data_IF_199958014983
#
_entry.id   IF_199958014983
#
_cell.length_a   1.000
_cell.length_b   1.000
_cell.length_c   1.000
_cell.angle_alpha   90.00
_cell.angle_beta   90.00
_cell.angle_gamma   90.00
#
_symmetry.space_group_name_H-M   'P 1'
#
loop_
_entity.id
_entity.type
_entity.pdbx_description
1 polymer ?
#
# COMPACT_ATOMS: atom_id res chain seq x y z
N UNK A 1 -6.11 -70.97 -6.30
CA UNK A 1 -6.36 -71.18 -4.38
C UNK A 1 -7.10 -69.91 -4.05
N UNK A 2 -8.52 -69.53 -4.37
CA UNK A 2 -8.83 -69.81 -2.81
C UNK A 2 -8.62 -67.93 -2.38
N UNK A 3 -9.71 -66.69 -2.38
CA UNK A 3 -11.07 -67.19 -2.30
C UNK A 3 -10.97 -67.02 -0.47
N UNK A 4 -11.73 -65.55 -0.15
CA UNK A 4 -12.09 -64.89 1.19
C UNK A 4 -12.54 -63.74 0.90
N UNK A 5 -13.88 -63.75 0.66
CA UNK A 5 -14.89 -62.54 0.61
C UNK A 5 -15.45 -62.98 2.07
N UNK A 6 -16.19 -61.98 2.96
CA UNK A 6 -17.04 -61.87 4.23
C UNK A 6 -17.95 -60.37 3.85
N UNK A 7 -18.99 -60.49 3.55
CA UNK A 7 -20.19 -59.59 3.11
C UNK A 7 -21.49 -60.16 4.45
N UNK A 8 -21.17 -59.26 5.08
CA UNK A 8 -22.91 -58.80 5.96
C UNK A 8 -23.07 -57.02 6.34
N UNK A 9 -23.80 -56.82 5.69
CA UNK A 9 -25.50 -56.37 5.77
C UNK A 9 -26.04 -55.75 6.97
N UNK A 10 -26.21 -54.77 6.58
CA UNK A 10 -27.42 -53.73 7.32
C UNK A 10 -28.51 -53.97 8.29
N UNK A 11 -28.53 -52.72 8.80
CA UNK A 11 -29.95 -52.70 9.10
C UNK A 11 -29.88 -50.92 10.30
N UNK A 12 -30.02 -49.62 9.15
CA UNK A 12 -31.22 -49.23 9.09
C UNK A 12 -31.67 -48.47 10.70
N UNK A 13 -31.74 -47.38 11.03
CA UNK A 13 -32.54 -45.88 11.00
C UNK A 13 -32.16 -44.32 10.56
N UNK A 14 -32.92 -44.43 10.29
CA UNK A 14 -33.01 -43.01 9.46
C UNK A 14 -33.38 -42.00 11.07
N UNK A 15 -33.19 -40.30 10.94
CA UNK A 15 -33.37 -39.69 9.91
C UNK A 15 -33.44 -38.38 10.21
N UNK A 16 -32.91 -37.47 9.02
CA UNK A 16 -33.09 -36.08 9.22
C UNK A 16 -32.24 -35.18 8.04
N UNK A 17 -32.97 -34.53 7.27
CA UNK A 17 -32.33 -33.82 5.95
C UNK A 17 -31.48 -32.58 5.75
N UNK A 18 -30.79 -32.61 5.15
CA UNK A 18 -30.24 -30.73 4.64
C UNK A 18 -29.45 -31.04 3.58
N UNK A 19 -30.13 -29.93 2.51
CA UNK A 19 -29.46 -30.47 1.69
C UNK A 19 -27.67 -30.42 0.70
N UNK A 20 -27.71 -31.63 0.00
CA UNK A 20 -26.36 -31.71 -0.40
C UNK A 20 -27.02 -30.85 -1.98
N UNK A 21 -26.26 -29.87 -2.79
CA UNK A 21 -26.56 -29.79 -4.34
C UNK A 21 -24.23 -29.60 -4.46
N UNK A 22 -23.40 -30.08 -4.19
CA UNK A 22 -22.40 -30.26 -5.72
C UNK A 22 -22.74 -30.70 -6.48
N UNK A 23 -22.28 -30.05 -7.81
CA UNK A 23 -22.38 -30.73 -9.29
C UNK A 23 -21.12 -29.49 -9.58
N UNK A 24 -20.29 -29.92 -9.61
CA UNK A 24 -19.46 -29.97 -11.07
C UNK A 24 -19.51 -28.56 -11.99
N UNK A 25 -18.34 -29.17 -13.15
CA UNK A 25 -18.20 -28.20 -14.10
C UNK A 25 -16.71 -27.23 -14.13
N UNK A 26 -15.94 -26.85 -14.63
CA UNK A 26 -14.97 -27.71 -15.70
C UNK A 26 -13.37 -27.58 -15.77
N UNK A 27 -12.66 -28.88 -15.43
CA UNK A 27 -11.50 -29.07 -16.06
C UNK A 27 -11.76 -29.78 -17.66
N UNK A 28 -11.16 -28.47 -18.46
CA UNK A 28 -10.66 -29.39 -20.22
C UNK A 28 -9.75 -28.41 -20.29
N UNK A 29 -8.65 -28.37 -20.53
CA UNK A 29 -7.60 -27.63 -21.64
C UNK A 29 -6.44 -28.49 -21.77
N UNK A 30 -6.27 -29.87 -21.58
CA UNK A 30 -4.85 -30.23 -22.16
C UNK A 30 -5.40 -31.55 -23.26
N UNK A 31 -5.29 -31.98 -24.54
CA UNK A 31 -4.92 -32.38 -25.47
C UNK A 31 -5.21 -32.53 -26.71
N UNK A 32 -3.87 -32.75 -27.40
CA UNK A 32 -3.57 -32.87 -29.10
C UNK A 32 -3.37 -31.25 -30.06
N UNK A 33 -2.48 -31.54 -30.40
CA UNK A 33 -1.68 -32.12 -31.52
C UNK A 33 -0.47 -31.61 -31.83
N UNK A 34 1.08 -32.03 -32.27
CA UNK A 34 0.94 -33.74 -32.09
C UNK A 34 2.95 -33.13 -31.93
N UNK A 35 3.22 -34.74 -32.45
CA UNK A 35 4.74 -34.98 -31.62
C UNK A 35 5.38 -34.65 -33.17
N UNK A 36 6.76 -34.65 -32.93
CA UNK A 36 7.60 -35.19 -34.00
C UNK A 36 9.39 -33.70 -33.24
N UNK A 37 10.56 -34.32 -33.43
CA UNK A 37 11.31 -35.78 -33.56
C UNK A 37 12.65 -35.83 -32.15
N UNK A 38 12.80 -36.69 -32.37
CA UNK A 38 14.18 -37.31 -31.84
C UNK A 38 16.10 -36.85 -32.32
N UNK A 39 16.55 -36.58 -31.26
CA UNK A 39 18.03 -36.11 -31.95
C UNK A 39 18.80 -35.65 -30.31
N UNK A 40 19.40 -36.40 -29.92
CA UNK A 40 21.01 -36.76 -29.93
C UNK A 40 21.78 -35.94 -29.85
N UNK A 41 23.01 -35.53 -29.21
CA UNK A 41 24.57 -35.20 -29.29
C UNK A 41 24.33 -34.07 -28.04
N UNK A 42 25.40 -34.84 -27.09
CA UNK A 42 26.96 -34.82 -27.30
C UNK A 42 27.38 -33.31 -27.95
N UNK A 43 27.85 -32.31 -27.13
CA UNK A 43 28.94 -31.36 -27.68
C UNK A 43 29.32 -31.19 -26.06
N UNK A 44 30.93 -31.47 -25.74
CA UNK A 44 31.69 -30.93 -24.97
C UNK A 44 32.85 -30.27 -25.64
N UNK A 45 33.44 -28.90 -24.34
CA UNK A 45 34.34 -28.48 -24.15
C UNK A 45 33.96 -26.90 -24.96
N UNK A 46 34.52 -25.47 -24.48
CA UNK A 46 35.95 -25.55 -23.89
C UNK A 46 36.50 -24.30 -23.48
N UNK A 47 37.50 -23.81 -22.32
CA UNK A 47 37.75 -22.45 -22.13
C UNK A 47 36.67 -21.31 -22.20
N UNK A 48 37.32 -20.77 -21.28
CA UNK A 48 38.59 -20.04 -20.44
C UNK A 48 38.91 -18.62 -20.99
N UNK A 49 39.17 -17.82 -20.22
CA UNK A 49 39.27 -16.57 -20.41
C UNK A 49 39.12 -15.97 -18.67
N UNK A 50 40.04 -15.64 -17.65
CA UNK A 50 40.87 -14.65 -17.43
C UNK A 50 40.24 -13.38 -16.73
N UNK A 51 40.57 -13.33 -15.41
CA UNK A 51 40.61 -11.85 -14.51
C UNK A 51 41.40 -11.11 -14.82
N UNK A 52 41.06 -10.01 -14.65
CA UNK A 52 42.27 -8.59 -14.13
C UNK A 52 41.77 -7.66 -14.16
N UNK A 53 40.96 -7.15 -12.59
CA UNK A 53 41.78 -6.20 -12.11
C UNK A 53 42.49 -4.61 -12.71
N UNK A 54 41.41 -4.00 -11.88
CA UNK A 54 42.37 -2.49 -12.36
C UNK A 54 41.43 -1.36 -11.62
N UNK A 55 42.36 -0.91 -10.05
CA UNK A 55 42.27 -0.08 -9.41
C UNK A 55 43.06 1.20 -10.26
N UNK A 56 42.63 2.16 -9.72
CA UNK A 56 43.35 3.50 -9.54
C UNK A 56 42.74 4.86 -8.67
N UNK A 57 43.58 5.27 -7.67
CA UNK A 57 43.19 6.37 -7.08
C UNK A 57 42.82 7.45 -7.00
N UNK A 58 42.13 8.10 -6.56
CA UNK A 58 42.11 9.45 -5.98
C UNK A 58 43.07 10.10 -6.37
N UNK A 59 41.93 11.87 -6.29
CA UNK A 59 42.77 13.12 -5.64
C UNK A 59 41.57 13.93 -5.70
N UNK A 60 41.46 15.44 -5.04
CA UNK A 60 40.09 15.96 -4.84
C UNK A 60 40.26 17.16 -5.05
N UNK A 61 38.92 18.25 -4.73
CA UNK A 61 37.88 19.74 -4.53
C UNK A 61 38.62 20.67 -5.38
N UNK A 62 37.68 21.68 -5.30
CA UNK A 62 37.30 22.74 -4.35
C UNK A 62 35.79 22.81 -4.30
N UNK A 63 35.52 23.05 -3.24
CA UNK A 63 34.22 24.24 -2.87
C UNK A 63 34.23 26.01 -3.41
N UNK A 64 33.19 26.31 -3.37
CA UNK A 64 33.13 27.66 -2.55
C UNK A 64 32.26 28.08 -1.52
N UNK A 65 32.19 28.40 -0.26
CA UNK A 65 31.83 28.63 0.69
C UNK A 65 30.97 30.38 0.29
N UNK A 66 29.49 30.76 0.34
CA UNK A 66 29.29 31.88 0.90
C UNK A 66 28.15 32.12 1.65
N UNK A 67 28.11 32.81 2.85
CA UNK A 67 26.80 33.52 3.35
C UNK A 67 27.13 34.63 4.49
N UNK A 68 26.93 35.50 5.02
CA UNK A 68 25.34 35.92 4.50
C UNK A 68 25.60 37.33 4.88
N UNK A 69 24.78 37.66 4.03
CA UNK A 69 24.85 39.49 4.59
C UNK A 69 23.16 40.00 4.99
N UNK A 70 22.99 40.47 5.96
CA UNK A 70 22.19 40.92 6.92
C UNK A 70 20.95 41.76 6.08
N UNK A 71 19.81 41.85 6.96
CA UNK A 71 18.52 42.83 6.79
C UNK A 71 18.97 44.08 7.10
N UNK A 72 17.89 45.39 6.59
CA UNK A 72 17.27 45.53 7.84
C UNK A 72 16.13 45.42 7.85
N UNK A 73 14.88 45.24 8.91
CA UNK A 73 13.50 45.62 9.00
C UNK A 73 13.42 46.80 8.83
N UNK A 74 11.69 47.25 8.72
CA UNK A 74 11.36 48.89 8.46
C UNK A 74 9.89 48.05 9.62
N UNK A 75 9.94 48.22 11.04
CA UNK A 75 8.99 48.43 12.26
C UNK A 75 8.00 48.87 11.83
N UNK A 76 6.52 49.18 12.27
CA UNK A 76 5.61 49.93 12.67
C UNK A 76 5.65 50.68 13.79
N UNK A 77 4.82 52.01 13.49
CA UNK A 77 3.83 52.00 14.48
C UNK A 77 3.40 53.59 14.00
N UNK A 78 1.76 53.73 14.26
CA UNK A 78 0.86 54.75 14.93
C UNK A 78 0.87 56.11 14.13
N UNK A 79 0.10 57.30 14.32
CA UNK A 79 -1.17 57.26 14.72
C UNK A 79 -2.24 58.01 14.46
N UNK A 80 -3.69 57.79 14.86
CA UNK A 80 -5.01 58.54 14.45
C UNK A 80 -4.71 60.16 14.83
N UNK A 81 -5.73 61.16 13.50
CA UNK A 81 -6.37 61.66 14.23
C UNK A 81 -7.62 61.98 13.47
N UNK A 82 -8.82 61.29 14.33
CA UNK A 82 -10.38 62.15 13.93
C UNK A 82 -10.39 63.10 13.97
N UNK A 83 -11.80 64.12 13.34
CA UNK A 83 -12.30 65.38 13.45
C UNK A 83 -13.14 65.84 12.45
N UNK A 84 -14.14 65.64 12.46
CA UNK A 84 -15.46 66.06 12.30
C UNK A 84 -15.81 67.34 12.17
N UNK A 85 -17.33 67.93 11.75
CA UNK A 85 -18.04 68.87 11.31
C UNK A 85 -18.34 69.24 9.94
N UNK A 86 -19.56 69.01 9.31
CA UNK A 86 -20.80 69.75 9.57
C UNK A 86 -20.71 71.01 9.44
N UNK A 87 -21.39 71.70 8.24
CA UNK A 87 -23.10 71.71 8.02
C UNK A 87 -23.29 72.78 7.24
N UNK A 88 -24.38 72.72 6.31
CA UNK A 88 -25.29 73.58 5.88
C UNK A 88 -24.81 74.36 4.57
N UNK A 89 -25.60 75.40 4.18
CA UNK A 89 -27.16 75.02 3.39
C UNK A 89 -26.96 76.38 2.11
N UNK A 90 -28.01 76.04 1.30
CA UNK A 90 -28.82 77.62 0.53
C UNK A 90 -28.05 77.68 -0.70
N UNK A 91 -28.37 78.04 -1.62
CA UNK A 91 -29.69 78.89 -2.61
C UNK A 91 -29.96 78.48 -4.10
N UNK A 92 -31.16 78.35 -4.16
CA UNK A 92 -31.40 78.14 -5.61
C UNK A 92 -31.76 79.20 -6.40
N UNK A 93 -32.71 79.51 -7.00
CA UNK A 93 -32.76 79.19 -9.09
C UNK A 93 -32.56 79.93 -9.58
N UNK A 94 -32.63 79.63 -11.24
CA UNK A 94 -33.31 80.70 -12.16
C UNK A 94 -33.82 79.43 -13.54
N UNK A 95 -34.83 80.21 -13.76
CA UNK A 95 -35.56 79.81 -14.64
C UNK A 95 -35.84 79.47 -16.40
N UNK A 96 -35.69 78.41 -16.53
CA UNK A 96 -36.23 79.20 -18.25
C UNK A 96 -37.01 77.60 -18.42
N UNK A 97 -38.84 77.99 -18.86
CA UNK A 97 -39.82 76.81 -19.37
C UNK A 97 -40.08 77.56 -21.20
N UNK A 98 -40.07 76.51 -21.86
CA UNK A 98 -40.35 76.48 -23.12
C UNK A 98 -40.44 75.31 -23.56
N UNK A 99 -42.26 74.79 -23.39
CA UNK A 99 -43.13 74.95 -24.27
C UNK A 99 -42.68 73.82 -25.48
N UNK A 100 -43.85 72.39 -26.00
CA UNK A 100 -44.54 72.10 -26.79
C UNK A 100 -43.79 71.70 -28.09
N UNK A 101 -43.86 70.05 -27.95
CA UNK A 101 -44.75 69.74 -29.53
C UNK A 101 -44.81 67.95 -30.07
N UNK A 102 -46.10 67.74 -29.43
CA UNK A 102 -46.61 66.04 -29.89
C UNK A 102 -45.87 66.24 -31.41
N UNK A 103 -45.34 64.45 -31.29
CA UNK A 103 -45.89 63.89 -32.87
C UNK A 103 -45.00 62.38 -32.66
N UNK A 104 -46.61 61.57 -32.58
CA UNK A 104 -46.03 60.33 -33.29
C UNK A 104 -45.69 60.43 -34.43
N UNK A 105 -45.10 59.50 -35.10
CA UNK A 105 -45.57 58.15 -35.70
C UNK A 105 -45.12 57.16 -35.33
N UNK A 106 -45.71 55.64 -35.56
CA UNK A 106 -45.49 54.22 -36.15
C UNK A 106 -44.26 54.04 -36.44
N UNK A 107 -43.33 52.62 -36.14
CA UNK A 107 -43.15 52.27 -36.63
C UNK A 107 -41.43 51.85 -37.02
N UNK A 108 -40.80 51.49 -36.12
CA UNK A 108 -39.65 50.51 -35.70
C UNK A 108 -39.73 49.69 -34.63
N UNK A 109 -40.60 48.71 -34.98
CA UNK A 109 -40.65 47.90 -33.47
C UNK A 109 -40.08 46.45 -34.12
N UNK A 110 -38.91 46.19 -35.31
CA UNK A 110 -38.72 45.41 -35.63
C UNK A 110 -36.92 45.44 -35.76
N UNK A 111 -36.64 46.30 -35.51
CA UNK A 111 -35.23 46.18 -35.21
C UNK A 111 -34.50 46.36 -33.76
N UNK A 112 -35.42 46.37 -32.69
CA UNK A 112 -34.82 46.12 -31.40
C UNK A 112 -34.97 44.52 -30.96
N UNK A 113 -35.07 43.63 -31.58
CA UNK A 113 -35.24 42.49 -31.49
C UNK A 113 -34.14 41.06 -32.03
N UNK A 114 -33.72 41.77 -32.69
CA UNK A 114 -32.18 41.28 -33.39
C UNK A 114 -31.05 41.08 -32.40
N UNK A 115 -30.79 42.20 -31.47
CA UNK A 115 -29.83 43.18 -30.46
C UNK A 115 -30.07 42.05 -29.12
N UNK A 116 -31.46 41.53 -29.17
CA UNK A 116 -31.65 40.72 -27.67
C UNK A 116 -31.90 39.32 -27.46
N UNK A 117 -30.99 39.01 -28.87
CA UNK A 117 -30.36 37.20 -28.74
C UNK A 117 -28.89 37.24 -28.86
N UNK A 118 -28.04 38.31 -28.79
CA UNK A 118 -26.91 38.45 -28.67
C UNK A 118 -27.04 38.13 -26.72
N UNK A 119 -27.56 36.81 -26.07
CA UNK A 119 -27.37 36.47 -25.09
C UNK A 119 -25.98 36.12 -24.60
N UNK A 120 -25.37 37.06 -24.43
CA UNK A 120 -23.77 37.11 -23.45
C UNK A 120 -23.64 35.48 -22.89
N UNK A 121 -22.44 35.10 -23.83
CA UNK A 121 -21.83 34.09 -23.51
C UNK A 121 -20.09 35.14 -22.87
N UNK A 122 -20.39 35.99 -22.07
CA UNK A 122 -19.72 36.29 -21.34
C UNK A 122 -19.41 35.53 -20.67
N UNK A 123 -18.50 34.67 -21.14
CA UNK A 123 -17.03 33.98 -19.92
C UNK A 123 -17.09 34.78 -18.99
N UNK A 124 -17.33 34.71 -17.82
CA UNK A 124 -16.65 35.75 -16.73
C UNK A 124 -15.40 35.60 -16.94
N UNK A 125 -14.25 36.91 -17.01
CA UNK A 125 -12.97 37.00 -16.83
C UNK A 125 -12.28 36.02 -16.28
N UNK A 126 -13.08 35.53 -15.18
CA UNK A 126 -12.00 34.31 -13.90
C UNK A 126 -12.17 33.09 -15.01
N UNK A 127 -13.51 32.68 -15.67
CA UNK A 127 -13.17 31.22 -16.46
C UNK A 127 -12.16 31.30 -17.12
N UNK A 128 -12.08 32.58 -17.74
CA UNK A 128 -11.14 32.86 -19.38
C UNK A 128 -9.68 32.70 -18.77
N UNK A 129 -9.63 32.73 -17.33
CA UNK A 129 -7.70 32.34 -17.09
C UNK A 129 -7.84 30.92 -16.18
N UNK A 130 -8.80 30.91 -15.84
CA UNK A 130 -8.55 29.52 -15.02
C UNK A 130 -8.85 28.20 -15.58
N UNK A 131 -9.47 27.97 -17.07
CA UNK A 131 -9.57 27.28 -17.62
C UNK A 131 -8.16 27.08 -18.60
N UNK A 132 -7.24 27.97 -18.76
CA UNK A 132 -5.58 27.71 -19.37
C UNK A 132 -4.93 26.89 -18.65
N UNK A 133 -5.09 27.90 -17.30
CA UNK A 133 -4.47 27.46 -16.71
C UNK A 133 -4.71 26.15 -15.59
N UNK A 134 -6.22 25.39 -15.38
CA UNK A 134 -6.27 24.32 -15.08
C UNK A 134 -5.35 23.38 -16.25
N UNK A 135 -5.82 23.42 -17.32
CA UNK A 135 -5.48 22.52 -18.90
C UNK A 135 -3.88 22.33 -18.95
N UNK A 136 -2.92 23.41 -18.32
CA UNK A 136 -1.51 23.76 -18.23
C UNK A 136 -1.06 22.56 -16.79
N UNK A 137 -1.94 22.63 -16.05
CA UNK A 137 -1.65 21.73 -14.55
C UNK A 137 -1.93 20.79 -14.76
N UNK A 138 -3.15 20.32 -15.51
CA UNK A 138 -3.56 18.71 -15.90
C UNK A 138 -2.07 18.49 -17.28
N UNK A 139 -1.84 19.14 -17.72
CA UNK A 139 -0.63 18.79 -18.90
C UNK A 139 0.57 18.40 -17.90
N UNK A 140 1.03 19.33 -17.17
CA UNK A 140 2.22 19.49 -16.49
C UNK A 140 2.25 18.40 -15.68
N UNK A 141 1.08 18.21 -14.62
CA UNK A 141 0.73 16.61 -14.11
C UNK A 141 1.16 15.54 -14.45
N UNK A 142 0.38 15.22 -15.69
CA UNK A 142 0.39 14.14 -16.93
C UNK A 142 1.49 14.05 -17.05
N UNK A 143 2.90 15.05 -17.31
CA UNK A 143 3.82 14.84 -17.86
C UNK A 143 5.11 14.24 -17.00
N UNK A 144 4.76 14.95 -16.07
CA UNK A 144 5.69 14.43 -14.94
C UNK A 144 5.13 13.42 -14.18
N UNK A 145 4.21 12.27 -14.31
CA UNK A 145 3.54 11.53 -13.55
C UNK A 145 3.95 10.60 -14.22
N UNK A 146 3.93 10.29 -15.53
CA UNK A 146 4.69 9.41 -16.41
C UNK A 146 6.44 9.40 -16.79
N UNK A 147 6.86 10.67 -16.33
CA UNK A 147 8.50 10.76 -16.37
C UNK A 147 9.02 11.43 -14.54
N UNK A 148 8.80 10.70 -13.80
CA UNK A 148 8.93 10.98 -12.19
C UNK A 148 10.68 11.23 -12.14
N UNK A 149 11.49 10.33 -13.06
CA UNK A 149 12.86 10.68 -13.03
C UNK A 149 13.46 12.02 -13.62
N UNK A 150 12.53 12.71 -13.57
CA UNK A 150 13.00 14.36 -14.19
C UNK A 150 12.85 15.21 -12.64
N UNK A 151 12.08 14.67 -11.70
CA UNK A 151 11.69 15.33 -10.22
C UNK A 151 12.44 14.69 -9.19
N UNK A 152 12.90 13.12 -9.43
CA UNK A 152 13.01 12.57 -8.46
C UNK A 152 14.31 10.87 -8.77
N UNK A 153 15.32 10.67 -8.18
CA UNK A 153 16.30 9.96 -8.04
C UNK A 153 15.51 9.09 -7.56
N UNK A 154 15.82 7.46 -8.46
CA UNK A 154 14.98 6.20 -7.64
C UNK A 154 15.82 5.64 -7.17
N UNK A 155 15.09 4.92 -6.16
CA UNK A 155 16.14 4.56 -4.78
C UNK A 155 16.30 3.16 -5.21
N UNK A 156 17.41 2.58 -5.16
CA UNK A 156 17.81 1.05 -5.51
C UNK A 156 18.04 0.20 -4.88
N UNK A 157 17.01 -0.95 -4.78
CA UNK A 157 16.73 -2.06 -3.45
C UNK A 157 17.90 -3.18 -3.64
N UNK A 158 17.62 -3.77 -2.32
CA UNK A 158 19.01 -4.46 -1.96
C UNK A 158 18.10 -5.88 -2.68
N UNK A 159 16.72 -5.48 -2.63
CA UNK A 159 16.24 -6.89 -2.97
C UNK A 159 15.02 -6.37 -3.86
N UNK A 160 13.84 -7.63 -4.68
CA UNK A 160 12.95 -7.37 -5.00
C UNK A 160 11.75 -8.30 -4.58
N UNK A 161 11.06 -7.99 -3.68
CA UNK A 161 9.72 -9.13 -3.22
C UNK A 161 8.81 -8.54 -4.17
N UNK A 162 8.24 -9.90 -4.45
CA UNK A 162 6.91 -9.31 -5.28
C UNK A 162 5.66 -10.14 -4.23
N UNK A 163 6.20 -11.39 -3.75
CA UNK A 163 5.24 -12.01 -3.03
C UNK A 163 5.68 -11.94 -1.48
N UNK A 164 5.13 -11.69 -0.38
CA UNK A 164 5.09 -11.73 0.88
C UNK A 164 4.44 -12.80 1.73
N UNK A 165 4.55 -13.79 2.19
CA UNK A 165 4.05 -14.73 3.37
C UNK A 165 3.69 -14.31 4.30
N UNK A 166 2.12 -13.88 4.37
CA UNK A 166 1.45 -13.16 5.41
C UNK A 166 2.05 -14.06 6.87
N UNK A 167 1.78 -13.53 8.04
CA UNK A 167 1.70 -14.17 8.83
C UNK A 167 2.97 -15.62 8.94
N UNK A 168 4.14 -15.54 7.98
CA UNK A 168 4.92 -16.34 7.75
C UNK A 168 4.44 -17.92 6.71
N UNK A 169 3.16 -17.53 6.72
CA UNK A 169 2.71 -18.74 5.33
C UNK A 169 1.03 -19.18 6.15
N UNK A 170 0.32 -18.52 6.74
CA UNK A 170 -1.00 -18.87 7.79
C UNK A 170 -2.29 -19.53 6.89
N UNK A 171 -2.28 -19.64 5.61
CA UNK A 171 -2.81 -20.35 4.64
C UNK A 171 -2.72 -21.56 4.48
N UNK A 172 -1.11 -21.55 4.63
CA UNK A 172 -1.17 -23.54 4.86
C UNK A 172 -1.12 -24.27 6.09
N UNK A 173 -0.46 -23.43 6.85
CA UNK A 173 0.08 -23.87 8.63
C UNK A 173 -0.45 -22.79 9.57
N UNK A 174 0.08 -23.55 10.59
CA UNK A 174 -0.12 -22.22 11.81
C UNK A 174 0.64 -21.18 11.50
N UNK A 175 -0.23 -19.93 11.85
CA UNK A 175 0.73 -18.67 11.84
C UNK A 175 1.85 -18.47 12.76
N UNK A 176 2.79 -17.62 12.16
CA UNK A 176 4.04 -17.24 12.89
C UNK A 176 4.75 -18.33 13.52
N UNK A 177 4.40 -19.96 12.86
CA UNK A 177 5.24 -21.11 13.32
C UNK A 177 6.52 -21.16 12.61
N UNK A 178 7.85 -22.16 13.16
CA UNK A 178 8.88 -22.36 12.31
C UNK A 178 8.53 -23.04 11.18
N UNK A 179 7.38 -24.43 11.36
CA UNK A 179 6.71 -25.08 10.22
C UNK A 179 6.24 -24.11 9.37
N UNK A 180 5.29 -23.15 9.32
CA UNK A 180 4.39 -22.15 8.03
C UNK A 180 5.89 -21.37 7.67
N UNK A 181 6.92 -20.61 8.06
CA UNK A 181 7.91 -19.91 7.47
C UNK A 181 8.67 -20.73 6.45
N UNK A 182 9.14 -22.14 6.97
CA UNK A 182 10.31 -22.86 6.09
C UNK A 182 9.31 -23.71 4.99
N UNK A 183 7.88 -24.00 5.08
CA UNK A 183 7.16 -24.04 4.52
C UNK A 183 7.28 -23.26 3.17
N UNK A 184 6.62 -21.67 3.77
CA UNK A 184 6.83 -20.26 2.73
C UNK A 184 8.30 -20.23 2.32
N UNK A 185 9.37 -20.69 2.60
CA UNK A 185 10.64 -20.50 1.64
C UNK A 185 10.49 -21.80 1.13
N UNK A 186 10.32 -22.88 1.35
CA UNK A 186 10.28 -23.82 0.19
C UNK A 186 9.73 -23.72 -0.83
N UNK A 187 8.25 -23.20 -0.66
CA UNK A 187 7.44 -22.73 -1.62
C UNK A 187 8.12 -21.09 -2.64
N UNK A 188 9.29 -20.74 -2.70
CA UNK A 188 9.66 -19.70 -2.86
C UNK A 188 8.73 -18.26 -2.65
N UNK A 189 8.27 -17.95 -1.17
CA UNK A 189 8.01 -16.88 -1.13
C UNK A 189 9.55 -15.97 -1.18
N UNK A 190 9.37 -14.74 -1.79
CA UNK A 190 10.14 -13.90 -1.54
C UNK A 190 10.76 -12.85 -0.45
N UNK A 191 9.35 -12.66 0.31
CA UNK A 191 9.68 -12.46 1.76
C UNK A 191 8.94 -12.77 2.64
N UNK A 192 9.14 -12.84 3.95
CA UNK A 192 8.34 -13.43 4.92
C UNK A 192 7.93 -12.12 5.67
N UNK A 193 6.49 -11.79 5.95
CA UNK A 193 5.49 -10.91 6.63
C UNK A 193 5.43 -11.61 8.10
N UNK A 194 5.99 -11.00 9.47
CA UNK A 194 5.48 -11.07 10.21
C UNK A 194 5.34 -9.97 11.23
N UNK A 195 4.41 -10.81 12.25
CA UNK A 195 3.73 -9.47 13.47
C UNK A 195 5.08 -9.73 14.66
N UNK A 196 5.20 -8.48 15.75
CA UNK A 196 5.93 -8.82 16.13
C UNK A 196 5.47 -8.05 17.87
N UNK A 197 5.98 -9.07 18.92
CA UNK A 197 4.97 -8.65 20.46
C UNK A 197 6.41 -8.92 21.70
N UNK A 198 6.15 -8.17 22.69
CA UNK A 198 7.58 -8.14 23.50
C UNK A 198 7.09 -9.44 24.59
N UNK A 199 7.64 -9.92 25.07
CA UNK A 199 7.60 -11.05 26.64
C UNK A 199 7.80 -9.90 27.42
N UNK A 200 7.53 -10.07 28.47
CA UNK A 200 8.14 -9.83 30.07
C UNK A 200 9.84 -9.82 30.42
N UNK A 201 10.19 -11.09 29.82
CA UNK A 201 11.50 -10.93 30.26
C UNK A 201 12.24 -10.62 28.68
N UNK A 202 11.71 -9.68 27.87
CA UNK A 202 12.27 -9.13 26.96
C UNK A 202 12.71 -9.64 26.08
N UNK A 203 12.18 -11.11 25.26
CA UNK A 203 12.45 -11.60 24.15
C UNK A 203 11.03 -11.15 23.28
N UNK A 204 11.75 -10.73 21.95
CA UNK A 204 10.84 -10.79 20.56
C UNK A 204 10.34 -11.52 20.38
N UNK A 205 8.91 -11.91 20.21
CA UNK A 205 8.01 -13.15 19.99
C UNK A 205 7.60 -12.45 18.61
N UNK A 206 7.79 -13.82 17.39
CA UNK A 206 6.53 -13.73 16.32
C UNK A 206 5.50 -13.69 16.38
N UNK A 207 4.01 -13.21 17.11
CA UNK A 207 2.99 -12.99 16.90
C UNK A 207 1.82 -11.86 16.59
N UNK A 208 0.64 -12.43 15.68
CA UNK A 208 -0.15 -11.34 15.27
C UNK A 208 -0.32 -10.60 16.13
N UNK A 209 -1.49 -11.44 17.42
CA UNK A 209 -1.95 -10.48 18.69
C UNK A 209 -1.41 -10.54 20.14
N UNK A 210 -1.75 -9.39 20.50
CA UNK A 210 -1.54 -8.80 21.74
C UNK A 210 -1.69 -10.01 22.89
N UNK A 211 -3.23 -10.24 22.61
CA UNK A 211 -4.05 -11.68 24.03
C UNK A 211 -4.13 -12.79 23.09
N UNK A 212 -3.59 -13.63 24.07
CA UNK A 212 -3.63 -14.89 23.33
C UNK A 212 -4.62 -15.69 23.15
N UNK A 213 -5.68 -15.41 23.75
CA UNK A 213 -7.12 -16.16 23.66
C UNK A 213 -7.47 -16.94 22.26
N UNK A 214 -7.26 -16.28 20.97
CA UNK A 214 -7.58 -16.15 19.85
C UNK A 214 -6.52 -17.58 19.51
N UNK A 215 -5.30 -17.64 19.57
CA UNK A 215 -4.54 -18.03 19.22
C UNK A 215 -4.29 -19.44 19.97
N UNK A 216 -4.45 -19.46 21.27
CA UNK A 216 -3.80 -20.49 22.69
C UNK A 216 -4.77 -21.18 23.18
N UNK A 217 -6.38 -20.02 23.12
CA UNK A 217 -7.32 -20.18 23.66
C UNK A 217 -7.10 -19.71 25.38
N UNK A 218 -5.76 -19.04 25.56
CA UNK A 218 -5.29 -18.73 27.03
C UNK A 218 -5.58 -17.24 27.77
N UNK A 219 -6.49 -16.49 28.15
CA UNK A 219 -6.61 -14.91 28.48
C UNK A 219 -5.68 -14.26 29.41
N UNK A 220 -4.51 -14.29 28.55
CA UNK A 220 -3.54 -13.28 28.64
C UNK A 220 -2.74 -12.54 27.79
N UNK A 221 -1.73 -11.91 27.83
CA UNK A 221 -1.07 -11.00 26.82
C UNK A 221 0.04 -11.40 27.06
N UNK A 222 0.72 -11.36 25.97
CA UNK A 222 1.94 -12.13 25.69
C UNK A 222 3.14 -11.13 26.20
N UNK A 223 3.09 -9.80 26.55
CA UNK A 223 3.93 -9.01 27.50
C UNK A 223 3.24 -9.58 28.79
N UNK A 224 2.61 -10.19 29.45
CA UNK A 224 2.47 -11.22 31.08
C UNK A 224 3.44 -11.83 31.05
N UNK A 225 3.86 -12.26 30.25
CA UNK A 225 4.62 -14.09 30.14
C UNK A 225 5.83 -13.95 29.94
N UNK A 226 6.67 -14.73 30.51
CA UNK A 226 7.76 -14.94 29.98
C UNK A 226 8.17 -15.73 28.54
N UNK A 227 9.06 -15.71 27.81
CA UNK A 227 9.24 -16.85 26.59
C UNK A 227 8.56 -18.28 26.74
N UNK A 228 9.39 -19.05 27.85
CA UNK A 228 9.21 -20.26 27.91
C UNK A 228 7.97 -20.33 28.44
N UNK A 229 6.88 -19.27 29.05
CA UNK A 229 5.64 -19.76 29.78
C UNK A 229 4.49 -19.58 28.39
N UNK A 230 5.02 -19.14 27.63
CA UNK A 230 3.95 -19.15 26.07
C UNK A 230 3.31 -20.52 25.84
N UNK A 231 2.09 -20.47 25.76
CA UNK A 231 1.29 -21.79 25.33
C UNK A 231 1.71 -22.33 23.93
N UNK A 232 1.13 -23.19 23.85
CA UNK A 232 0.98 -23.29 22.22
C UNK A 232 -0.18 -23.35 21.80
N UNK A 233 -0.03 -22.81 20.26
CA UNK A 233 -1.05 -23.05 19.73
C UNK A 233 -2.18 -23.89 19.69
N UNK A 234 -3.57 -23.47 19.04
CA UNK A 234 -4.66 -24.11 18.95
C UNK A 234 -4.05 -25.76 17.97
N UNK A 235 -4.62 -26.41 17.72
CA UNK A 235 -4.51 -27.33 16.64
C UNK A 235 -5.10 -26.81 15.48
N UNK A 236 -5.90 -25.98 15.64
CA UNK A 236 -6.07 -25.14 14.07
C UNK A 236 -6.50 -23.72 14.26
N UNK A 237 -6.25 -22.77 13.09
CA UNK A 237 -6.96 -21.79 13.54
C UNK A 237 -7.46 -21.49 12.09
N UNK A 238 -8.06 -20.35 12.40
CA UNK A 238 -9.08 -19.95 11.14
C UNK A 238 -7.81 -18.93 10.25
N UNK A 239 -7.74 -19.15 9.38
CA UNK A 239 -7.03 -17.86 7.98
C UNK A 239 -7.56 -16.97 8.29
N UNK A 240 -7.15 -16.10 8.16
CA UNK A 240 -7.00 -14.84 8.37
C UNK A 240 -7.61 -14.27 6.78
N UNK A 241 -8.54 -13.34 6.54
CA UNK A 241 -9.25 -13.48 5.41
C UNK A 241 -10.01 -14.22 4.66
N UNK A 242 -10.20 -15.54 5.06
CA UNK A 242 -11.00 -16.21 4.65
C UNK A 242 -11.51 -17.19 5.95
N UNK A 243 -12.59 -16.95 6.27
CA UNK A 243 -13.47 -17.35 6.91
C UNK A 243 -14.11 -18.92 6.70
N UNK A 244 -14.09 -19.31 7.37
CA UNK A 244 -14.22 -20.89 7.61
C UNK A 244 -13.07 -21.83 6.85
N UNK A 245 -12.10 -21.11 6.86
CA UNK A 245 -10.64 -22.21 6.07
C UNK A 245 -9.95 -22.11 7.32
N UNK A 246 -9.38 -23.10 7.97
CA UNK A 246 -8.74 -23.35 9.06
C UNK A 246 -7.11 -23.96 8.65
N UNK A 247 -5.97 -23.32 8.94
CA UNK A 247 -5.06 -23.99 8.90
C UNK A 247 -4.12 -25.05 10.00
N UNK A 248 -3.84 -26.03 9.48
CA UNK A 248 -3.07 -26.82 10.99
C UNK A 248 -1.63 -27.10 10.80
N UNK A 249 -0.99 -27.53 11.62
CA UNK A 249 0.19 -27.90 11.70
C UNK A 249 1.02 -28.34 12.83
N UNK A 250 1.73 -29.18 12.62
CA UNK A 250 2.23 -29.97 13.99
C UNK A 250 3.22 -29.40 14.48
N UNK A 251 4.04 -28.17 14.09
CA UNK A 251 4.34 -27.33 15.19
C UNK A 251 3.49 -26.36 15.61
N UNK A 252 3.23 -25.84 16.75
CA UNK A 252 2.19 -25.57 17.54
C UNK A 252 3.33 -24.20 18.64
N UNK A 253 4.38 -24.10 18.40
CA UNK A 253 5.27 -23.37 19.38
C UNK A 253 5.42 -21.67 18.88
N UNK A 254 5.05 -20.92 19.33
CA UNK A 254 5.09 -19.36 19.60
C UNK A 254 6.72 -19.42 18.97
N UNK A 255 7.64 -18.62 18.00
CA UNK A 255 8.78 -18.39 17.63
C UNK A 255 9.32 -17.37 18.22
N UNK A 256 10.43 -17.08 18.73
CA UNK A 256 11.34 -15.77 19.17
C UNK A 256 12.10 -14.95 17.70
N UNK A 257 11.72 -13.87 17.59
CA UNK A 257 12.72 -13.68 16.12
C UNK A 257 14.06 -13.28 16.35
N UNK A 258 14.74 -14.38 17.17
CA UNK A 258 15.87 -14.29 16.69
C UNK A 258 16.53 -15.77 16.20
N UNK A 259 15.51 -16.84 16.46
CA UNK A 259 15.17 -18.22 15.77
C UNK A 259 15.50 -18.09 14.69
N UNK A 260 14.06 -17.46 14.29
CA UNK A 260 14.08 -16.69 12.73
C UNK A 260 14.79 -16.17 11.96
N UNK A 261 15.72 -15.53 12.68
CA UNK A 261 16.72 -14.95 12.03
C UNK A 261 18.11 -15.65 12.00
N UNK A 262 18.01 -16.14 12.83
CA UNK A 262 18.92 -17.55 12.55
C UNK A 262 18.60 -18.57 11.61
N UNK A 263 17.61 -18.91 11.54
CA UNK A 263 17.27 -20.08 10.56
C UNK A 263 17.00 -19.53 9.20
N UNK A 264 16.78 -18.30 8.72
CA UNK A 264 16.73 -17.54 7.45
C UNK A 264 17.45 -16.32 7.58
N UNK A 265 19.28 -16.75 7.20
CA UNK A 265 19.91 -15.28 8.13
C UNK A 265 19.78 -14.54 6.43
N UNK A 266 18.99 -14.92 5.41
CA UNK A 266 19.11 -13.87 3.71
C UNK A 266 17.71 -13.90 3.41
N UNK A 267 17.02 -14.45 4.25
CA UNK A 267 15.32 -14.53 3.84
C UNK A 267 14.73 -12.52 3.93
N UNK A 268 14.57 -11.87 2.76
CA UNK A 268 14.00 -10.69 3.41
C UNK A 268 12.60 -10.64 4.43
N UNK A 269 12.69 -10.20 5.21
CA UNK A 269 10.94 -9.63 6.12
C UNK A 269 10.72 -8.21 6.26
N UNK A 270 9.03 -8.51 6.10
CA UNK A 270 8.70 -7.59 7.12
C UNK A 270 8.18 -7.46 8.39
N UNK A 271 8.70 -6.49 9.25
CA UNK A 271 8.16 -6.96 10.89
C UNK A 271 7.68 -5.36 11.18
N UNK A 272 6.07 -6.04 11.07
CA UNK A 272 5.52 -5.21 11.48
C UNK A 272 4.89 -4.50 13.53
N UNK A 273 5.03 -3.96 13.91
CA UNK A 273 5.06 -3.24 14.86
C UNK A 273 3.33 -2.49 15.06
N UNK A 274 2.73 -3.27 16.13
CA UNK A 274 1.17 -2.81 16.31
C UNK A 274 1.45 -1.97 17.27
N UNK A 275 1.63 -2.25 18.80
CA UNK A 275 1.61 -1.29 19.68
C UNK A 275 2.61 -0.45 20.00
N UNK A 276 2.48 0.74 20.75
CA UNK A 276 3.31 1.75 21.06
C UNK A 276 4.29 1.30 22.15
N UNK A 277 4.99 0.55 21.61
CA UNK A 277 5.99 -0.38 22.64
C UNK A 277 7.76 -0.06 22.28
N UNK A 278 7.80 1.32 22.85
CA UNK A 278 9.36 1.48 22.18
C UNK A 278 11.01 0.49 22.99
N UNK A 279 10.44 -0.06 23.60
CA UNK A 279 10.88 -1.39 23.95
C UNK A 279 11.15 -2.31 22.96
N UNK A 280 9.90 -2.94 22.62
CA UNK A 280 10.07 -3.47 21.56
C UNK A 280 10.63 -2.92 20.35
N UNK A 281 10.62 -1.99 19.59
CA UNK A 281 10.95 -1.15 18.66
C UNK A 281 12.86 -1.33 18.85
N UNK A 282 13.11 -0.91 19.51
CA UNK A 282 14.94 -1.02 20.34
C UNK A 282 15.13 -2.44 20.20
N UNK A 283 14.68 -3.34 20.33
CA UNK A 283 15.22 -4.91 20.85
C UNK A 283 15.39 -5.15 19.20
N UNK A 284 13.52 -5.04 18.43
CA UNK A 284 14.31 -5.19 16.83
C UNK A 284 15.00 -4.85 16.30
N UNK A 285 15.40 -3.59 16.77
CA UNK A 285 16.54 -2.28 15.82
C UNK A 285 17.96 -2.86 15.99
N UNK A 286 18.04 -3.61 17.71
CA UNK A 286 19.17 -4.52 17.98
C UNK A 286 19.30 -5.81 17.25
N UNK A 287 18.39 -6.27 17.40
CA UNK A 287 18.63 -8.07 16.83
C UNK A 287 19.08 -7.40 15.21
N UNK A 288 17.95 -6.87 14.15
CA UNK A 288 18.73 -6.20 13.14
C UNK A 288 20.21 -5.32 12.65
N UNK A 289 20.31 -5.10 13.95
CA UNK A 289 22.09 -5.21 13.42
C UNK A 289 23.09 -5.99 13.53
N UNK A 290 22.38 -6.18 14.89
CA UNK A 290 23.21 -8.14 15.28
C UNK A 290 23.42 -8.64 13.97
N UNK A 291 22.88 -9.19 13.54
CA UNK A 291 22.02 -9.96 12.71
C UNK A 291 22.87 -9.08 11.20
N UNK A 292 22.99 -8.21 10.87
CA UNK A 292 23.50 -7.60 9.76
C UNK A 292 22.34 -7.30 8.80
N UNK A 293 21.49 -6.91 8.93
CA UNK A 293 20.15 -7.30 7.95
C UNK A 293 19.17 -6.17 7.84
N UNK A 294 19.92 -4.85 7.88
CA UNK A 294 18.92 -3.32 7.40
C UNK A 294 19.01 -3.61 6.25
N UNK A 295 19.32 -4.28 5.19
CA UNK A 295 18.85 -3.85 4.01
C UNK A 295 17.76 -4.36 3.58
N UNK A 296 17.70 -5.66 3.93
CA UNK A 296 16.74 -6.97 3.90
C UNK A 296 15.60 -6.76 5.00
N UNK A 297 15.45 -6.09 6.06
CA UNK A 297 14.47 -6.19 7.20
C UNK A 297 13.56 -4.61 6.49
N UNK A 298 11.91 -4.85 6.66
CA UNK A 298 11.54 -4.01 6.07
C UNK A 298 10.80 -3.66 7.65
N UNK A 299 10.63 -2.30 7.74
CA UNK A 299 9.94 -1.69 8.99
C UNK A 299 8.43 -1.52 8.46
N UNK A 300 7.41 -2.39 9.34
CA UNK A 300 5.64 -2.32 8.75
C UNK A 300 5.00 -1.82 10.14
N UNK A 301 4.15 -0.72 9.89
CA UNK A 301 3.23 -0.60 11.05
C UNK A 301 2.02 -0.05 10.23
N UNK A 302 1.02 0.05 10.93
CA UNK A 302 -0.42 0.76 10.50
C UNK A 302 -0.48 2.08 10.50
N UNK A 303 0.25 2.52 11.31
CA UNK A 303 0.02 3.70 12.64
C UNK A 303 1.51 4.63 12.03
N UNK A 304 1.34 5.54 11.63
CA UNK A 304 2.47 6.98 11.56
C UNK A 304 3.06 7.15 12.69
N UNK A 305 2.40 7.70 13.75
CA UNK A 305 2.91 7.42 14.99
C UNK A 305 4.35 6.39 15.17
N UNK A 306 3.89 5.21 15.21
CA UNK A 306 4.73 3.72 15.64
C UNK A 306 6.00 3.92 14.66
N UNK A 307 5.38 4.21 13.32
CA UNK A 307 6.74 4.46 11.96
C UNK A 307 7.76 5.03 12.26
N UNK A 308 7.52 6.55 13.28
CA UNK A 308 7.90 7.56 13.44
C UNK A 308 9.37 6.95 14.26
N UNK A 309 8.51 6.42 15.33
CA UNK A 309 9.35 5.75 16.46
C UNK A 309 10.01 4.89 15.98
N UNK A 310 9.67 3.91 15.25
CA UNK A 310 10.59 2.52 14.36
C UNK A 310 11.83 3.37 13.56
N UNK A 311 11.24 4.29 12.87
CA UNK A 311 12.98 5.19 12.15
C UNK A 311 13.62 5.77 13.01
N UNK A 312 13.44 6.25 14.08
CA UNK A 312 14.18 6.94 14.92
C UNK A 312 14.98 5.97 15.26
N UNK A 313 14.56 4.89 15.72
CA UNK A 313 15.31 3.58 16.42
C UNK A 313 16.66 3.13 15.56
N UNK A 314 16.32 2.91 13.81
CA UNK A 314 16.64 2.44 12.99
C UNK A 314 16.70 3.08 11.55
N UNK A 315 17.28 3.98 11.15
CA UNK A 315 16.63 4.79 10.21
C UNK A 315 17.47 4.17 8.38
N UNK A 316 18.78 3.37 8.93
CA UNK A 316 19.23 2.66 7.90
C UNK A 316 18.26 1.03 7.00
N UNK A 317 16.90 0.71 7.79
CA UNK A 317 15.74 0.27 7.51
C UNK A 317 14.89 0.74 6.23
N UNK A 318 14.73 0.22 5.20
CA UNK A 318 13.55 0.77 5.18
C UNK A 318 12.22 0.44 5.40
N UNK A 319 11.25 1.32 4.97
CA UNK A 319 9.90 1.52 5.63
C UNK A 319 9.18 1.14 4.58
N UNK A 320 7.93 0.37 5.28
CA UNK A 320 6.46 0.16 4.51
C UNK A 320 6.05 1.49 4.25
N UNK A 321 4.77 1.72 3.94
CA UNK A 321 3.37 3.00 3.61
C UNK A 321 2.73 2.51 5.35
N UNK A 322 2.22 3.62 5.57
CA UNK A 322 1.14 3.78 7.04
C UNK A 322 0.09 3.74 6.13
N UNK A 323 -1.28 2.89 6.69
CA UNK A 323 -2.78 3.86 6.44
C UNK A 323 -3.09 4.94 5.94
N UNK A 324 -2.52 5.76 6.78
CA UNK A 324 -3.09 7.14 6.56
C UNK A 324 -1.98 7.84 5.31
N UNK A 325 -0.60 7.44 5.48
CA UNK A 325 0.10 7.72 4.22
C UNK A 325 -0.53 7.56 2.86
N UNK A 326 -0.54 6.06 2.62
CA UNK A 326 -1.47 5.16 1.37
C UNK A 326 -2.78 5.70 0.89
N UNK A 327 -3.98 6.66 2.02
CA UNK A 327 -4.80 7.42 1.50
C UNK A 327 -3.98 8.82 0.81
N UNK A 328 -3.02 9.46 1.98
CA UNK A 328 -1.96 10.86 1.22
C UNK A 328 -1.80 10.37 0.27
N UNK A 329 -1.45 9.51 -0.83
CA UNK A 329 -1.00 9.10 -1.90
C UNK A 329 -1.87 8.83 -2.84
N UNK A 330 -2.87 8.35 -2.54
CA UNK A 330 -4.35 8.28 -3.08
C UNK A 330 -4.71 9.57 -3.84
N UNK A 331 -4.65 10.45 -2.50
CA UNK A 331 -5.54 11.90 -2.81
C UNK A 331 -4.33 12.64 -3.80
N UNK A 332 -3.12 12.82 -3.53
CA UNK A 332 -2.09 13.24 -4.14
C UNK A 332 -2.58 12.84 -5.70
N UNK A 333 -2.42 11.77 -5.86
CA UNK A 333 -2.48 10.57 -7.43
C UNK A 333 -3.80 11.15 -8.08
N UNK A 334 -5.24 11.27 -7.76
CA UNK A 334 -6.09 11.97 -8.12
C UNK A 334 -6.14 13.63 -8.24
N UNK A 335 -5.28 14.57 -7.49
CA UNK A 335 -5.38 15.57 -7.44
C UNK A 335 -4.44 16.02 -8.71
N UNK A 336 -3.45 15.08 -8.76
CA UNK A 336 -2.57 15.17 -9.71
C UNK A 336 -1.21 15.74 -9.38
N UNK A 337 -1.53 15.69 -7.97
CA UNK A 337 0.27 16.61 -6.93
C UNK A 337 0.83 15.24 -6.86
N UNK A 338 0.91 14.43 -7.00
CA UNK A 338 1.51 13.08 -6.52
C UNK A 338 3.48 12.97 -7.39
N UNK A 339 3.23 13.42 -8.62
CA UNK A 339 4.91 13.80 -8.95
C UNK A 339 5.15 14.77 -8.71
N UNK A 340 4.98 15.51 -7.71
CA UNK A 340 6.07 16.91 -6.68
C UNK A 340 6.25 16.88 -5.80
N UNK A 341 5.54 15.44 -5.45
CA UNK A 341 5.83 15.53 -3.73
C UNK A 341 6.89 14.18 -3.51
N UNK A 342 7.67 14.35 -2.40
CA UNK A 342 8.56 13.19 -2.58
C UNK A 342 7.97 11.88 -1.37
N UNK A 343 8.42 10.59 -2.16
CA UNK A 343 8.04 9.73 -1.55
C UNK A 343 9.21 9.10 -0.56
N UNK A 344 9.07 9.05 1.00
CA UNK A 344 10.41 8.49 1.36
C UNK A 344 10.12 6.82 1.64
N UNK A 345 8.15 6.44 1.80
CA UNK A 345 8.68 5.20 1.59
C UNK A 345 9.17 4.52 0.26
N UNK A 346 9.53 2.99 1.06
CA UNK A 346 9.99 1.62 -0.16
C UNK A 346 8.96 0.91 -0.62
N UNK A 347 8.41 0.20 0.49
CA UNK A 347 7.64 -0.92 0.26
C UNK A 347 6.10 -0.08 0.55
N UNK A 348 5.23 -0.32 -0.53
CA UNK A 348 3.44 -0.52 -0.70
C UNK A 348 2.94 -1.87 -0.60
N UNK A 349 3.11 -2.57 0.88
CA UNK A 349 2.55 -3.41 1.12
C UNK A 349 0.68 -3.65 0.80
N UNK A 350 0.10 -4.20 0.24
CA UNK A 350 -0.88 -4.67 -0.60
C UNK A 350 -1.50 -5.80 -0.02
N UNK A 351 -2.68 -6.21 0.83
CA UNK A 351 -3.08 -7.01 0.97
C UNK A 351 -4.24 -7.21 -0.40
N UNK A 352 -4.28 -7.91 -0.98
CA UNK A 352 -4.85 -8.00 -2.56
C UNK A 352 -6.56 -7.72 -2.05
N UNK A 353 -7.18 -7.26 -2.90
CA UNK A 353 -8.60 -7.00 -2.93
C UNK A 353 -8.95 -7.84 -3.35
N UNK A 354 -8.66 -8.71 -3.55
CA UNK A 354 -8.97 -9.99 -4.56
C UNK A 354 -8.59 -11.21 -3.84
N UNK A 355 -7.97 -11.78 -2.86
CA UNK A 355 -8.14 -12.18 -1.30
C UNK A 355 -9.10 -11.74 -0.48
N UNK A 356 -8.90 -9.86 -0.41
CA UNK A 356 -10.54 -9.86 0.81
C UNK A 356 -11.58 -9.95 0.36
N UNK A 357 -11.92 -10.78 -0.86
CA UNK A 357 -13.41 -11.04 -1.44
C UNK A 357 -14.32 -11.78 -0.70
N UNK A 358 -15.31 -10.92 -0.43
CA UNK A 358 -16.74 -10.85 0.36
C UNK A 358 -17.26 -10.84 1.62
N UNK A 359 -16.26 -11.15 2.65
CA UNK A 359 -16.42 -10.75 3.97
C UNK A 359 -15.78 -9.86 4.61
N UNK A 360 -14.59 -9.30 4.61
CA UNK A 360 -14.22 -8.57 5.19
C UNK A 360 -14.63 -7.11 5.70
N UNK A 361 -14.92 -6.67 4.19
CA UNK A 361 -15.64 -5.32 4.46
C UNK A 361 -16.87 -5.76 5.39
N UNK A 362 -17.12 -4.54 6.78
CA UNK A 362 -18.20 -4.86 7.47
C UNK A 362 -19.69 -4.28 6.98
N UNK A 363 -20.15 -4.38 5.95
CA UNK A 363 -21.51 -3.91 5.23
C UNK A 363 -22.33 -5.89 5.08
N UNK A 364 -23.29 -5.07 5.74
CA UNK A 364 -24.47 -5.76 6.30
C UNK A 364 -24.82 -7.08 4.70
N UNK A 365 -24.50 -6.10 3.51
CA UNK A 365 -25.49 -6.60 1.95
C UNK A 365 -23.97 -7.37 1.43
N UNK A 366 -24.01 -9.06 1.00
CA UNK A 366 -22.96 -9.23 -0.38
C UNK A 366 -22.49 -8.36 -0.95
N UNK A 367 -23.65 -7.78 -1.84
CA UNK A 367 -23.35 -6.89 -2.62
C UNK A 367 -22.71 -5.65 -2.58
N UNK A 368 -22.82 -4.92 -1.22
CA UNK A 368 -21.79 -4.17 -1.22
C UNK A 368 -20.10 -4.11 -0.72
N UNK A 369 -20.62 -5.14 -0.03
CA UNK A 369 -18.97 -5.82 -0.34
C UNK A 369 -18.18 -6.07 -1.04
N UNK A 370 -19.10 -6.72 -2.31
CA UNK A 370 -18.76 -7.19 -3.40
C UNK A 370 -18.10 -5.53 -4.41
N UNK A 371 -19.27 -4.83 -4.64
CA UNK A 371 -18.95 -2.94 -4.94
C UNK A 371 -17.77 -2.55 -4.05
N UNK A 372 -17.57 -2.55 -2.64
CA UNK A 372 -16.30 -1.71 -2.43
C UNK A 372 -15.25 -2.56 -2.66
N UNK A 373 -14.85 -3.69 -2.86
CA UNK A 373 -13.70 -4.11 -3.26
C UNK A 373 -13.44 -4.01 -4.36
N UNK A 374 -14.36 -3.99 -5.36
CA UNK A 374 -14.23 -3.52 -6.81
C UNK A 374 -13.39 -2.59 -7.30
N UNK A 375 -14.30 -1.67 -6.14
CA UNK A 375 -13.68 0.20 -6.27
C UNK A 375 -12.55 0.13 -5.35
N UNK A 376 -12.44 -0.55 -4.36
CA UNK A 376 -11.14 -0.43 -3.67
C UNK A 376 -9.53 -0.78 -4.95
N UNK A 377 -9.88 -1.97 -5.48
CA UNK A 377 -9.44 -2.24 -6.18
C UNK A 377 -8.92 -1.59 -7.33
N UNK A 378 -9.83 -0.66 -7.43
CA UNK A 378 -9.94 -0.06 -8.90
C UNK A 378 -9.21 1.26 -8.67
N UNK A 379 -9.20 1.76 -7.41
CA UNK A 379 -8.78 2.66 -6.78
C UNK A 379 -7.14 2.76 -6.75
N UNK A 380 -7.07 1.57 -5.99
CA UNK A 380 -4.96 1.28 -5.59
C UNK A 380 -4.28 1.31 -6.79
N UNK A 381 -5.07 -0.60 -7.43
CA UNK A 381 -4.81 -0.91 -8.72
C UNK A 381 -4.12 0.10 -9.74
N UNK A 382 -4.48 1.53 -9.93
CA UNK A 382 -4.24 1.89 -11.20
C UNK A 382 -2.77 1.72 -12.08
N UNK A 383 -2.86 1.18 -13.23
CA UNK A 383 -1.35 0.61 -13.73
C UNK A 383 -0.98 1.77 -13.80
N UNK A 384 -1.00 3.51 -14.05
CA UNK A 384 -0.41 4.36 -14.36
C UNK A 384 0.32 4.95 -12.38
N UNK A 385 -0.73 4.41 -11.69
CA UNK A 385 0.18 4.84 -9.86
C UNK A 385 1.26 4.03 -9.94
N UNK A 386 0.96 2.58 -10.36
CA UNK A 386 1.70 1.60 -9.88
C UNK A 386 3.48 1.86 -10.54
N UNK A 387 3.49 2.21 -12.14
CA UNK A 387 4.69 2.80 -12.77
C UNK A 387 5.24 3.65 -12.31
N UNK A 388 4.31 4.89 -11.96
CA UNK A 388 5.08 6.64 -11.53
C UNK A 388 5.43 5.45 -10.24
N UNK A 389 5.08 4.79 -9.29
CA UNK A 389 5.95 4.29 -7.91
C UNK A 389 7.43 3.47 -8.23
N UNK A 390 6.91 2.33 -9.45
CA UNK A 390 8.18 1.45 -9.86
C UNK A 390 9.40 2.34 -10.23
N UNK A 391 9.09 3.32 -10.76
CA UNK A 391 9.98 4.49 -11.27
C UNK A 391 10.71 5.52 -10.71
N UNK A 392 10.00 4.99 -9.32
CA UNK A 392 10.82 6.03 -8.42
C UNK A 392 11.21 5.09 -7.37
N UNK A 393 11.79 4.36 -7.75
CA UNK A 393 11.78 2.70 -6.53
C UNK A 393 11.04 2.83 -5.22
N UNK A 394 10.03 3.10 -5.50
CA UNK A 394 8.40 2.20 -4.46
C UNK A 394 8.55 0.62 -4.85
N UNK A 395 8.21 -0.05 -4.58
CA UNK A 395 8.21 -1.68 -4.42
C UNK A 395 6.58 -1.69 -4.27
N UNK A 396 5.85 -2.66 -5.17
CA UNK A 396 4.55 -3.05 -4.79
C UNK A 396 4.41 -4.46 -4.39
N UNK A 397 4.40 -4.96 -2.84
CA UNK A 397 4.74 -6.25 -2.52
C UNK A 397 3.30 -6.80 -1.74
N UNK A 398 3.12 -7.62 -2.40
CA UNK A 398 2.04 -8.36 -2.35
C UNK A 398 1.67 -9.15 -1.43
N UNK A 399 0.98 -9.38 -0.34
CA UNK A 399 1.24 -10.23 0.73
C UNK A 399 -0.31 -10.61 0.55
N UNK A 400 -0.19 -12.41 1.11
CA UNK A 400 -1.60 -13.32 1.45
C UNK A 400 -1.39 -14.49 2.05
N UNK A 401 -2.57 -14.68 2.79
CA UNK A 401 -2.24 -16.38 3.50
C UNK A 401 -1.76 -16.97 2.92
N UNK A 402 -2.38 -17.25 1.42
CA UNK A 402 -2.03 -18.58 0.78
C UNK A 402 -0.50 -18.48 -0.25
N UNK A 403 0.20 -19.63 -0.20
CA UNK A 403 1.14 -19.46 -1.51
C UNK A 403 0.81 -20.22 -2.54
N UNK A 404 -0.80 -21.03 -2.68
CA UNK A 404 -1.18 -21.24 -3.54
C UNK A 404 -1.70 -19.97 -4.78
N UNK A 405 -1.81 -19.24 -4.12
CA UNK A 405 -1.79 -17.49 -4.42
C UNK A 405 -0.37 -17.17 -5.45
N UNK A 406 0.72 -17.28 -4.59
CA UNK A 406 2.07 -16.76 -5.06
C UNK A 406 2.63 -17.64 -6.24
N UNK A 407 2.20 -18.85 -6.54
CA UNK A 407 2.27 -20.03 -7.59
C UNK A 407 1.19 -19.73 -8.53
N UNK A 408 -0.08 -19.14 -8.42
CA UNK A 408 -0.64 -18.90 -9.49
C UNK A 408 -0.83 -17.44 -10.31
N UNK A 409 -0.09 -16.37 -9.36
CA UNK A 409 0.75 -15.46 -9.96
C UNK A 409 1.97 -15.06 -9.93
N UNK A 410 3.13 -16.29 -9.81
CA UNK A 410 4.29 -16.36 -10.74
C UNK A 410 4.14 -17.09 -12.35
N UNK A 411 2.68 -17.82 -12.58
CA UNK A 411 2.28 -18.63 -13.81
C UNK A 411 1.49 -17.23 -14.51
N UNK A 412 0.92 -16.36 -14.14
CA UNK A 412 0.05 -15.13 -15.14
C UNK A 412 1.17 -13.95 -15.40
N UNK A 413 2.42 -13.98 -14.54
CA UNK A 413 3.46 -13.13 -14.91
C UNK A 413 4.51 -13.75 -15.50
N UNK A 414 4.83 -14.80 -15.94
CA UNK A 414 5.62 -15.08 -16.93
C UNK A 414 4.75 -15.42 -17.97
#
# INVERSE_FOLDING_TARGET
MARGSVLYTLATHTSGRGNVMADLVLGDLIAHCGQGQRGAGIYEGSRGMRATAAWLLLLPLPHPQLSPAAWPQASSRLSRSQGRGSSQRWSQPISARQSERQHSPSGTAELTAVSAWRGSMAMSPLLYYALPALGSYVVISMFFLRRPHLLHTPWVPAFFPRLGAHRGGSGERLENTMEAMENSVAQRADLLELDCQLTRDGVVVVSHDENLSRQSGVNRDVGSLDFEELPLYKEELEVYFSPGHFAHGSDRHMTCLEDVFQRFPRMPMSLEVKGENVELIHKIAGLVRRFDRCEITIWASEKSSIMKKCRAANPEMPFSFTISRGFRLLLLYYLGLLPFIPIPERFLICFLPTIINRTYFPFSSPGLNQLAAVLSKWFIMRKSLIQHLEQRGVQLLEVGPSLSFVTLRKQEVQ
#
